data_IF_512926526993
#
_entry.id   IF_512926526993
#
_cell.length_a   1.000
_cell.length_b   1.000
_cell.length_c   1.000
_cell.angle_alpha   90.00
_cell.angle_beta   90.00
_cell.angle_gamma   90.00
#
_symmetry.space_group_name_H-M   'P 1'
#
loop_
_entity.id
_entity.type
_entity.pdbx_description
1 polymer ?
#
# COMPACT_ATOMS: atom_id res chain seq x y z
N UNK A 1 -0.08 23.17 -8.89
CA UNK A 1 -0.19 23.70 -7.08
C UNK A 1 -0.53 22.56 -6.46
N UNK A 2 -1.37 21.30 -6.89
CA UNK A 2 -1.36 19.86 -6.34
C UNK A 2 -0.04 18.82 -6.36
N UNK A 3 0.74 18.79 -7.30
CA UNK A 3 1.66 18.16 -7.22
C UNK A 3 2.62 18.15 -6.20
N UNK A 4 2.89 19.62 -5.48
CA UNK A 4 3.80 19.61 -4.20
C UNK A 4 3.66 18.80 -3.23
N UNK A 5 2.12 18.42 -3.04
CA UNK A 5 1.81 17.40 -1.96
C UNK A 5 2.74 16.15 -2.45
N UNK A 6 2.20 15.53 -3.71
CA UNK A 6 2.64 14.80 -4.31
C UNK A 6 4.27 14.41 -4.03
N UNK A 7 4.83 15.44 -4.27
CA UNK A 7 6.55 15.81 -4.04
C UNK A 7 7.40 16.31 -2.72
N UNK A 8 6.03 16.51 -1.94
CA UNK A 8 6.83 16.80 -0.54
C UNK A 8 7.50 16.29 -0.01
N UNK A 9 8.56 16.69 -0.19
CA UNK A 9 9.94 16.06 0.98
C UNK A 9 10.07 15.48 2.16
N UNK A 10 9.96 14.17 2.50
CA UNK A 10 10.06 13.55 4.02
C UNK A 10 11.98 12.69 3.66
N UNK A 11 12.47 12.99 4.53
CA UNK A 11 13.96 12.25 4.83
C UNK A 11 14.51 12.69 3.35
N UNK A 12 14.87 13.53 2.57
CA UNK A 12 14.97 14.00 1.27
C UNK A 12 14.44 13.02 0.06
N UNK A 13 13.28 12.53 -0.11
CA UNK A 13 12.77 11.81 -1.01
C UNK A 13 10.81 11.95 -0.96
N UNK A 14 10.12 12.16 -2.38
CA UNK A 14 8.79 12.59 -2.00
C UNK A 14 8.18 11.18 -1.72
N UNK A 15 6.96 12.04 -1.08
CA UNK A 15 5.83 11.13 -0.76
C UNK A 15 5.29 10.13 -1.49
N UNK A 16 5.01 10.76 -2.44
CA UNK A 16 4.92 9.43 -3.52
C UNK A 16 5.44 8.12 -3.32
N UNK A 17 6.72 8.37 -3.19
CA UNK A 17 7.64 7.12 -3.16
C UNK A 17 7.08 6.16 -1.77
N UNK A 18 7.51 7.06 -0.57
CA UNK A 18 7.13 6.05 0.34
C UNK A 18 5.37 5.72 0.61
N UNK A 19 4.90 6.34 -0.04
CA UNK A 19 3.43 5.80 -0.13
C UNK A 19 3.66 4.50 -1.26
N UNK A 20 4.19 4.63 -1.87
CA UNK A 20 4.03 3.72 -3.14
C UNK A 20 5.10 1.94 -2.32
N UNK A 21 5.84 2.38 -1.52
CA UNK A 21 6.43 1.75 -0.81
C UNK A 21 5.25 0.99 0.23
N UNK A 22 5.08 1.46 0.82
CA UNK A 22 4.19 1.06 2.10
C UNK A 22 2.85 0.21 1.63
N UNK A 23 2.06 0.90 0.18
CA UNK A 23 1.65 0.17 -0.32
C UNK A 23 1.90 -1.63 -0.85
N UNK A 24 3.17 -1.00 -1.16
CA UNK A 24 3.79 -2.72 -2.12
C UNK A 24 3.64 -3.59 -0.39
N UNK A 25 4.10 -3.22 0.49
CA UNK A 25 4.37 -3.95 1.65
C UNK A 25 3.45 -4.77 2.14
N UNK A 26 2.13 -3.65 2.09
CA UNK A 26 0.91 -4.16 2.48
C UNK A 26 0.14 -5.01 1.47
N UNK A 27 0.49 -5.10 0.01
CA UNK A 27 0.21 -5.77 -0.69
C UNK A 27 0.45 -7.23 -0.39
N UNK A 28 2.22 -7.48 -0.54
CA UNK A 28 3.09 -8.61 0.03
C UNK A 28 2.23 -8.98 1.22
N UNK A 29 1.75 -8.65 2.39
CA UNK A 29 1.36 -9.01 3.81
C UNK A 29 0.14 -9.63 3.17
N UNK A 30 -0.73 -9.36 2.27
CA UNK A 30 -1.95 -9.50 1.89
C UNK A 30 -1.91 -10.93 1.15
N UNK A 31 -0.40 -11.02 0.34
CA UNK A 31 -0.77 -11.76 -0.56
C UNK A 31 -0.36 -13.07 0.16
N UNK A 32 0.86 -12.56 1.19
CA UNK A 32 1.32 -13.73 2.20
C UNK A 32 0.25 -14.55 2.98
N UNK A 33 -0.70 -13.95 3.35
CA UNK A 33 -1.63 -14.47 4.54
C UNK A 33 -2.37 -15.07 3.56
N UNK A 34 -2.64 -15.13 2.30
CA UNK A 34 -3.57 -16.07 1.53
C UNK A 34 -2.89 -17.35 1.54
N UNK A 35 -1.20 -17.11 0.70
CA UNK A 35 -0.52 -18.18 0.33
C UNK A 35 -0.26 -18.70 1.72
N UNK A 36 -0.18 -18.52 2.61
CA UNK A 36 0.64 -19.12 4.08
C UNK A 36 -1.10 -19.95 3.84
N UNK A 37 -2.28 -19.67 4.13
CA UNK A 37 -3.59 -20.41 4.40
C UNK A 37 -3.54 -21.34 3.62
N UNK A 38 -3.50 -21.21 2.37
CA UNK A 38 -3.54 -21.79 1.51
C UNK A 38 -2.47 -23.38 1.27
N UNK A 39 -1.65 -23.08 2.19
CA UNK A 39 -0.76 -23.92 2.45
C UNK A 39 -1.02 -24.83 3.80
N UNK A 40 -1.73 -24.71 4.34
CA UNK A 40 -2.45 -24.83 5.80
C UNK A 40 -1.37 -24.38 6.87
N UNK A 41 -1.02 -23.48 6.87
CA UNK A 41 -0.22 -22.44 7.82
C UNK A 41 -1.12 -22.00 8.60
N UNK A 42 -1.67 -21.85 9.24
CA UNK A 42 -2.63 -20.97 10.15
C UNK A 42 -1.87 -20.13 11.47
N UNK A 43 -1.25 -19.42 11.05
CA UNK A 43 -0.11 -18.87 11.61
C UNK A 43 -0.88 -17.13 11.75
N UNK A 44 -1.31 -17.18 11.04
CA UNK A 44 -1.96 -15.60 10.79
C UNK A 44 -3.93 -16.20 10.70
N UNK A 45 -4.74 -16.14 11.41
CA UNK A 45 -6.46 -16.35 11.09
C UNK A 45 -6.59 -15.82 9.59
N UNK A 46 -7.40 -16.22 9.06
CA UNK A 46 -8.45 -16.14 7.49
C UNK A 46 -8.67 -15.22 7.28
N UNK A 47 -9.14 -14.37 8.45
CA UNK A 47 -9.90 -12.92 8.76
C UNK A 47 -9.09 -11.70 8.25
N UNK A 48 -7.83 -11.34 8.79
CA UNK A 48 -6.60 -10.72 8.27
C UNK A 48 -6.40 -10.34 7.04
N UNK A 49 -6.94 -11.63 6.08
CA UNK A 49 -6.25 -11.21 4.29
C UNK A 49 -7.32 -10.18 4.01
N UNK A 50 -9.04 -10.23 4.34
CA UNK A 50 -9.87 -9.24 3.74
C UNK A 50 -9.26 -8.05 4.40
N UNK A 51 -8.90 -7.80 5.86
CA UNK A 51 -8.22 -6.88 6.90
C UNK A 51 -7.38 -5.89 6.50
N UNK A 52 -6.38 -6.67 5.63
CA UNK A 52 -5.30 -6.50 5.22
C UNK A 52 -5.47 -5.96 3.60
N UNK A 53 -6.53 -6.59 2.74
CA UNK A 53 -6.63 -6.30 1.66
C UNK A 53 -7.28 -4.54 1.53
N UNK A 54 -8.58 -4.48 2.45
CA UNK A 54 -8.62 -3.29 2.65
C UNK A 54 -7.88 -2.03 2.87
N UNK A 55 -7.29 -2.56 3.54
CA UNK A 55 -5.95 -1.02 3.93
C UNK A 55 -5.30 -1.13 2.22
N UNK A 56 -4.27 -2.10 2.14
CA UNK A 56 -3.64 -1.83 0.88
C UNK A 56 -4.85 -1.35 -0.58
N UNK A 57 -5.76 -1.43 -0.67
CA UNK A 57 -6.48 -0.76 -1.63
C UNK A 57 -7.17 0.48 -0.99
N UNK A 58 -7.18 1.11 0.07
CA UNK A 58 -7.15 2.30 0.24
C UNK A 58 -5.56 2.87 0.47
N UNK A 59 -4.40 2.15 0.43
CA UNK A 59 -3.50 2.87 0.35
C UNK A 59 -2.98 2.92 -1.57
N UNK A 60 -3.43 2.13 -2.22
CA UNK A 60 -3.15 1.92 -3.61
C UNK A 60 -4.02 3.26 -4.06
N UNK A 61 -5.49 3.32 -3.63
CA UNK A 61 -5.98 4.45 -3.97
C UNK A 61 -5.47 6.07 -3.72
N UNK A 62 -5.04 6.24 -3.07
CA UNK A 62 -4.37 7.26 -2.41
C UNK A 62 -2.90 7.13 -2.85
N UNK A 63 -2.11 6.28 -3.07
CA UNK A 63 -1.05 6.42 -3.70
C UNK A 63 -1.40 6.87 -5.55
N UNK A 64 -2.27 5.99 -5.93
CA UNK A 64 -2.94 6.58 -7.38
C UNK A 64 -3.32 7.58 -7.83
N UNK A 65 -4.32 8.43 -6.58
CA UNK A 65 -4.50 9.88 -6.49
C UNK A 65 -3.07 11.13 -6.31
N UNK A 66 -1.75 10.81 -5.82
CA UNK A 66 -0.36 11.12 -5.58
C UNK A 66 0.11 11.35 -7.16
N UNK A 67 0.20 9.86 -8.18
CA UNK A 67 0.44 10.19 -9.53
C UNK A 67 -0.28 10.72 -10.71
N UNK A 68 -1.98 10.62 -10.44
CA UNK A 68 -2.65 11.17 -11.03
C UNK A 68 -1.68 13.11 -11.06
N UNK A 69 -2.19 13.59 -9.68
CA UNK A 69 -1.52 15.01 -9.17
C UNK A 69 -0.14 15.23 -9.69
N UNK A 70 0.75 14.17 -10.40
CA UNK A 70 1.97 15.06 -10.58
C UNK A 70 2.48 15.22 -11.87
N UNK A 71 0.96 14.74 -12.57
CA UNK A 71 0.56 15.74 -14.05
C UNK A 71 -0.32 16.78 -13.91
N UNK A 72 -0.93 17.34 -13.16
CA UNK A 72 -1.90 18.02 -12.67
C UNK A 72 -1.26 19.36 -12.12
#
# INVERSE_FOLDING_TARGET
MLENITYLQILGKPLIMYLGIITLLFLFLTVSIAVLNMKGIYRIHPEWHPRMAKIAVTLAIIHGILGVLSYL
#
